data_IF_370745816101
#
_entry.id   IF_370745816101
#
_cell.length_a   1.000
_cell.length_b   1.000
_cell.length_c   1.000
_cell.angle_alpha   90.00
_cell.angle_beta   90.00
_cell.angle_gamma   90.00
#
_symmetry.space_group_name_H-M   'P 1'
#
loop_
_entity.id
_entity.type
_entity.pdbx_description
1 polymer ?
#
# COMPACT_ATOMS: atom_id res chain seq x y z
N UNK A 1 17.77 -17.23 -2.01
CA UNK A 1 18.54 -15.67 -1.46
C UNK A 1 18.31 -15.26 0.40
N UNK A 2 18.89 -14.98 1.06
CA UNK A 2 18.30 -14.71 2.12
C UNK A 2 17.49 -13.27 2.10
N UNK A 3 16.46 -13.65 2.50
CA UNK A 3 14.84 -12.48 2.66
C UNK A 3 15.70 -11.49 3.95
N UNK A 4 16.79 -10.65 3.99
CA UNK A 4 16.75 -9.36 5.03
C UNK A 4 15.57 -9.29 5.43
N UNK A 5 14.54 -9.93 6.22
CA UNK A 5 13.46 -9.44 6.72
C UNK A 5 13.53 -7.42 6.70
N UNK A 6 12.56 -7.05 5.86
CA UNK A 6 12.43 -5.73 6.39
C UNK A 6 11.49 -5.07 7.66
N UNK A 7 11.99 -4.72 8.55
CA UNK A 7 11.67 -4.87 9.99
C UNK A 7 10.00 -4.76 10.10
N UNK A 8 9.75 -5.59 10.74
CA UNK A 8 8.25 -5.93 11.26
C UNK A 8 7.15 -5.23 11.16
N UNK A 9 7.85 -3.69 11.36
CA UNK A 9 7.11 -2.58 11.55
C UNK A 9 6.73 -1.78 10.32
N UNK A 10 6.93 -2.27 8.80
CA UNK A 10 6.75 -1.20 7.86
C UNK A 10 5.40 -2.06 7.83
N UNK A 11 4.87 -2.74 8.18
CA UNK A 11 3.26 -3.17 7.85
C UNK A 11 2.63 -2.20 8.93
N UNK A 12 2.90 -1.77 9.85
CA UNK A 12 1.76 -1.15 10.65
C UNK A 12 1.90 0.34 10.36
N UNK A 13 2.91 0.98 9.50
CA UNK A 13 3.35 1.92 8.93
C UNK A 13 1.85 2.51 8.24
N UNK A 14 1.31 4.16 8.05
CA UNK A 14 0.14 3.94 6.90
C UNK A 14 1.02 4.62 5.40
N UNK A 15 0.08 4.42 4.44
CA UNK A 15 0.40 4.55 3.33
C UNK A 15 1.07 5.64 2.87
N UNK A 16 0.55 6.97 3.78
CA UNK A 16 1.36 8.08 3.34
C UNK A 16 2.57 8.20 3.89
N UNK A 17 2.84 7.56 5.14
CA UNK A 17 4.13 7.72 5.68
C UNK A 17 5.54 6.47 4.85
N UNK A 18 4.99 5.69 4.36
CA UNK A 18 5.73 4.80 3.61
C UNK A 18 5.69 5.94 2.34
N UNK A 19 5.46 6.48 1.38
CA UNK A 19 5.02 7.86 0.74
C UNK A 19 6.21 8.66 0.97
N UNK A 20 5.89 9.09 1.92
CA UNK A 20 7.02 9.81 2.54
C UNK A 20 8.28 9.55 2.47
N UNK A 21 8.46 8.22 3.39
CA UNK A 21 9.88 7.53 3.23
C UNK A 21 10.30 7.09 1.96
N UNK A 22 9.73 6.68 0.91
CA UNK A 22 10.25 6.68 -0.48
C UNK A 22 10.60 8.00 -1.00
N UNK A 23 9.43 8.83 -0.73
CA UNK A 23 10.04 10.41 -0.92
C UNK A 23 11.97 10.90 -0.84
N UNK A 24 11.80 10.58 0.25
CA UNK A 24 13.14 10.85 0.98
C UNK A 24 14.00 10.04 0.28
N UNK A 25 13.98 8.63 -0.17
CA UNK A 25 15.21 7.94 -0.06
C UNK A 25 15.28 8.46 -1.79
N UNK A 26 14.26 8.83 -2.98
CA UNK A 26 14.26 9.69 -4.10
C UNK A 26 15.38 10.86 -3.81
N UNK A 27 15.01 11.71 -2.80
CA UNK A 27 15.92 12.82 -2.95
C UNK A 27 17.34 12.75 -2.48
N UNK A 28 17.32 11.48 -1.75
CA UNK A 28 19.03 11.17 -1.43
C UNK A 28 19.69 10.18 -2.63
N UNK A 29 18.85 9.75 -3.61
CA UNK A 29 19.24 8.90 -4.77
C UNK A 29 19.21 10.42 -5.81
N UNK A 30 18.92 11.21 -5.78
CA UNK A 30 19.15 12.60 -6.95
C UNK A 30 19.92 13.32 -6.39
N UNK A 31 20.90 13.42 -5.38
CA UNK A 31 21.40 13.94 -4.79
C UNK A 31 22.96 13.41 -4.67
N UNK A 32 22.94 12.09 -4.91
CA UNK A 32 24.34 11.16 -5.09
C UNK A 32 24.55 11.12 -6.58
N UNK A 33 26.07 11.90 -6.36
CA UNK A 33 26.45 11.47 -8.11
C UNK A 33 27.15 10.13 -8.47
N UNK A 34 27.29 9.26 -7.71
CA UNK A 34 27.98 8.05 -7.80
C UNK A 34 26.90 7.01 -7.48
N UNK A 35 25.95 6.07 -8.67
CA UNK A 35 25.45 5.32 -8.57
C UNK A 35 25.64 4.42 -7.90
N UNK A 36 27.34 3.70 -7.61
CA UNK A 36 27.24 2.59 -6.33
C UNK A 36 26.94 2.87 -5.44
N UNK A 37 27.34 3.88 -4.77
CA UNK A 37 27.09 4.70 -3.40
C UNK A 37 25.00 4.63 -3.40
N UNK A 38 24.48 4.94 -4.33
CA UNK A 38 23.08 4.62 -4.48
C UNK A 38 22.63 3.23 -4.16
N UNK A 39 23.09 2.11 -4.49
CA UNK A 39 22.89 0.84 -4.70
C UNK A 39 22.04 0.48 -3.78
N UNK A 40 22.32 0.66 -1.99
CA UNK A 40 21.34 0.22 -1.02
C UNK A 40 20.08 0.61 -0.81
N UNK A 41 19.94 1.85 -1.46
CA UNK A 41 18.99 3.03 -1.44
C UNK A 41 18.23 3.08 -2.43
N UNK A 42 19.04 2.41 -3.79
CA UNK A 42 17.26 1.65 -4.87
C UNK A 42 16.77 0.95 -4.34
N UNK A 43 17.84 -0.34 -3.75
CA UNK A 43 17.17 -1.70 -2.82
C UNK A 43 15.95 -1.77 -1.91
N UNK A 44 16.07 -0.47 -1.41
CA UNK A 44 15.39 -0.79 -0.38
C UNK A 44 13.94 0.72 -1.21
N UNK A 45 14.10 1.19 -1.90
CA UNK A 45 13.23 1.95 -2.57
C UNK A 45 12.13 0.76 -3.31
N UNK A 46 12.97 0.19 -4.03
CA UNK A 46 12.11 -1.14 -4.84
C UNK A 46 11.12 -1.72 -3.67
N UNK A 47 12.03 -2.57 -2.52
CA UNK A 47 11.35 -3.15 -1.56
C UNK A 47 10.34 -2.13 -0.75
N UNK A 48 10.46 -0.69 -0.92
CA UNK A 48 9.41 -0.09 0.15
C UNK A 48 8.02 0.25 -1.13
N UNK A 49 8.19 0.32 -2.37
CA UNK A 49 7.66 0.47 -3.53
C UNK A 49 6.42 -0.37 -3.65
N UNK A 50 7.07 -1.98 -3.07
CA UNK A 50 6.12 -2.68 -3.42
C UNK A 50 5.24 -3.23 -2.35
N UNK A 51 5.68 -2.79 -1.30
CA UNK A 51 4.85 -2.75 0.00
C UNK A 51 3.83 -1.63 0.15
N UNK A 52 4.01 -0.70 -0.58
CA UNK A 52 3.48 0.54 -0.72
C UNK A 52 1.95 -0.46 -1.68
N UNK A 53 2.49 -0.64 -2.65
CA UNK A 53 1.60 -1.47 -3.84
C UNK A 53 0.66 -2.04 -3.16
N UNK A 54 0.80 -3.39 -2.36
CA UNK A 54 0.52 -4.67 -1.64
C UNK A 54 -1.03 -3.64 -0.79
N UNK A 55 -0.09 -2.94 -0.37
CA UNK A 55 -0.96 -2.36 0.82
C UNK A 55 -2.23 -1.32 0.19
N UNK A 56 -1.69 -0.87 -1.20
CA UNK A 56 -3.12 0.16 -1.52
C UNK A 56 -3.80 -1.28 -2.49
N UNK A 57 -3.35 -2.10 -2.92
CA UNK A 57 -4.14 -3.01 -3.92
C UNK A 57 -5.14 -3.85 -2.63
N UNK A 58 -4.67 -3.95 -1.71
CA UNK A 58 -5.61 -4.82 -0.28
C UNK A 58 -6.76 -3.97 0.01
N UNK A 59 -6.25 -2.66 0.71
CA UNK A 59 -7.40 -1.40 0.75
C UNK A 59 -7.95 -0.96 -0.33
N UNK A 60 -8.01 -1.11 -1.53
CA UNK A 60 -8.84 -0.56 -2.69
C UNK A 60 -9.49 -2.34 -2.59
N UNK A 61 -9.39 -3.41 -2.65
CA UNK A 61 -10.35 -4.83 -2.35
C UNK A 61 -11.32 -4.60 -1.34
N UNK A 62 -10.85 -3.97 -0.24
CA UNK A 62 -11.26 -4.30 1.03
C UNK A 62 -12.30 -3.51 0.75
N UNK A 63 -12.39 -2.17 0.67
CA UNK A 63 -13.41 -0.72 -0.21
C UNK A 63 -14.37 -1.26 -0.90
N UNK A 64 -14.06 -2.13 -2.28
CA UNK A 64 -14.87 -2.78 -3.18
C UNK A 64 -15.66 -3.92 -2.22
N UNK A 65 -15.15 -4.68 -1.28
CA UNK A 65 -15.82 -5.75 -0.99
C UNK A 65 -16.92 -5.12 0.08
N UNK A 66 -16.80 -4.11 0.93
CA UNK A 66 -17.47 -3.55 2.03
C UNK A 66 -18.72 -2.34 1.03
N UNK A 67 -18.25 -1.98 -0.20
CA UNK A 67 -19.47 -1.28 -0.69
C UNK A 67 -20.16 -2.56 -1.68
N UNK A 68 -19.59 -3.11 -2.08
CA UNK A 68 -21.00 -4.60 -2.42
C UNK A 68 -21.69 -4.88 -1.70
N UNK A 69 -21.17 -4.78 -0.34
CA UNK A 69 -21.90 -5.61 0.79
C UNK A 69 -23.25 -4.63 0.94
N UNK A 70 -22.75 -2.83 1.39
CA UNK A 70 -23.97 -1.87 1.40
C UNK A 70 -24.80 -1.81 0.50
N UNK A 71 -24.29 -2.48 -0.31
CA UNK A 71 -25.51 -2.71 -1.96
C UNK A 71 -26.02 -3.30 -1.57
N UNK A 72 -25.25 -4.81 -1.04
CA UNK A 72 -26.71 -5.54 -1.25
C UNK A 72 -27.64 -5.66 -0.08
N UNK A 73 -27.09 -5.00 0.84
CA UNK A 73 -28.23 -4.78 2.07
C UNK A 73 -28.71 -3.72 1.67
N UNK A 74 -29.02 -2.67 0.76
CA UNK A 74 -29.60 -1.58 0.34
C UNK A 74 -30.90 -1.99 -0.56
N UNK A 75 -30.32 -2.99 -1.59
CA UNK A 75 -31.10 -3.96 -2.34
C UNK A 75 -32.22 -5.44 -1.59
N UNK A 76 -31.58 -5.80 -0.68
CA UNK A 76 -32.41 -6.89 0.38
C UNK A 76 -33.76 -6.07 0.93
N UNK A 77 -33.23 -5.22 1.42
CA UNK A 77 -34.21 -4.42 2.16
C UNK A 77 -35.29 -3.63 1.56
N UNK A 78 -35.05 -3.14 0.11
CA UNK A 78 -35.69 -2.84 -0.87
C UNK A 78 -36.98 -3.74 -1.21
N UNK A 79 -37.01 -4.81 -0.91
CA UNK A 79 -37.54 -6.14 -1.86
C UNK A 79 -38.37 -6.51 -0.60
N UNK A 80 -37.98 -6.65 0.78
CA UNK A 80 -39.04 -6.83 1.57
C UNK A 80 -39.76 -5.65 1.90
N UNK A 81 -39.59 -4.38 1.67
CA UNK A 81 -40.61 -3.68 1.42
C UNK A 81 -41.87 -3.39 0.48
N UNK A 82 -41.12 -4.09 -0.62
CA UNK A 82 -42.83 -4.52 -1.92
C UNK A 82 -43.39 -5.28 -1.32
N UNK A 83 -42.92 -6.72 -0.40
CA UNK A 83 -43.70 -7.76 -0.26
C UNK A 83 -44.79 -7.55 0.79
N UNK A 84 -44.95 -6.69 1.46
CA UNK A 84 -45.77 -6.06 2.46
C UNK A 84 -46.67 -5.44 1.59
#
# INVERSE_FOLDING_TARGET
MKDKNLPDDINLKSLNELTQEANKIIEQIEKEKNFENSLDEYQKLIRLNNIIEKKFQNTSKKISLETKDKINKILSKKNEKRIK
#
